data_IF_542858419158
#
_entry.id   IF_542858419158
#
_cell.length_a   1.000
_cell.length_b   1.000
_cell.length_c   1.000
_cell.angle_alpha   90.00
_cell.angle_beta   90.00
_cell.angle_gamma   90.00
#
_symmetry.space_group_name_H-M   'P 1'
#
loop_
_entity.id
_entity.type
_entity.pdbx_description
1 polymer ?
#
# COMPACT_ATOMS: atom_id res chain seq x y z
N UNK A 1 -4.64 20.25 18.37
CA UNK A 1 -3.64 20.18 18.41
C UNK A 1 -2.85 18.94 17.83
N UNK A 2 -2.26 19.12 17.02
CA UNK A 2 -1.44 18.05 16.76
C UNK A 2 -1.13 18.38 15.00
N UNK A 3 -0.28 19.23 15.47
CA UNK A 3 0.80 19.28 14.11
C UNK A 3 2.03 18.94 14.35
N UNK A 4 1.82 17.26 14.33
CA UNK A 4 2.66 16.57 14.10
C UNK A 4 3.19 16.58 12.37
N UNK A 5 4.10 17.64 12.53
CA UNK A 5 4.74 17.80 11.47
C UNK A 5 5.59 17.01 10.65
N UNK A 6 4.63 16.67 9.50
CA UNK A 6 5.84 15.80 8.55
C UNK A 6 6.56 16.74 7.88
N UNK A 7 7.62 16.12 8.82
CA UNK A 7 8.82 16.49 8.29
C UNK A 7 9.25 15.73 7.23
N UNK A 8 9.16 15.81 6.08
CA UNK A 8 8.93 15.18 4.57
C UNK A 8 10.03 14.26 5.16
N UNK A 9 9.58 12.86 4.58
CA UNK A 9 10.71 12.10 4.63
C UNK A 9 11.47 12.23 3.68
N UNK A 10 12.91 12.92 3.96
CA UNK A 10 13.44 13.90 2.84
C UNK A 10 13.69 12.50 1.92
N UNK A 11 13.75 12.52 0.46
CA UNK A 11 14.93 12.16 -0.20
C UNK A 11 15.21 10.64 0.62
N UNK A 12 14.45 9.24 0.46
CA UNK A 12 15.07 8.11 1.14
C UNK A 12 16.17 7.65 -0.10
N UNK A 13 16.36 8.06 -1.09
CA UNK A 13 17.52 7.65 -2.26
C UNK A 13 18.67 8.29 -1.67
N UNK A 14 18.98 9.28 -1.42
CA UNK A 14 20.54 9.87 -1.01
C UNK A 14 20.93 9.44 -0.02
N UNK A 15 20.07 8.90 1.12
CA UNK A 15 20.91 9.71 2.68
C UNK A 15 20.25 8.60 3.77
N UNK A 16 19.53 7.78 3.26
CA UNK A 16 19.48 6.12 4.25
C UNK A 16 19.80 4.68 4.01
N UNK A 17 20.44 4.44 4.59
CA UNK A 17 20.80 2.45 4.21
C UNK A 17 20.27 2.20 4.06
N UNK A 18 20.13 0.92 3.31
CA UNK A 18 19.24 -0.07 3.35
C UNK A 18 19.05 -0.60 4.98
N UNK A 19 19.66 -0.94 5.83
CA UNK A 19 19.67 -0.64 7.42
C UNK A 19 18.52 -0.22 7.89
N UNK A 20 18.19 1.64 7.61
CA UNK A 20 17.45 1.94 7.93
C UNK A 20 16.23 2.14 7.32
N UNK A 21 15.92 1.40 6.48
CA UNK A 21 14.59 0.89 5.60
C UNK A 21 14.15 -0.19 6.26
N UNK A 22 15.14 -0.92 6.37
CA UNK A 22 14.76 -2.34 7.13
C UNK A 22 13.86 -1.94 8.47
N UNK A 23 14.39 -1.59 9.67
CA UNK A 23 13.83 -0.99 10.78
C UNK A 23 12.38 -0.40 10.60
N UNK A 24 11.82 -0.08 9.59
CA UNK A 24 9.75 0.26 9.62
C UNK A 24 9.55 -1.08 9.22
N UNK A 25 9.91 -2.14 9.28
CA UNK A 25 9.29 -3.27 8.80
C UNK A 25 8.41 -3.45 10.20
N UNK A 26 9.47 -3.76 11.61
CA UNK A 26 8.76 -4.03 12.98
C UNK A 26 7.46 -3.33 12.86
N UNK A 27 7.65 -1.72 12.91
CA UNK A 27 6.56 -1.04 13.37
C UNK A 27 5.32 -0.87 12.41
N UNK A 28 6.08 -0.86 10.85
CA UNK A 28 4.30 -1.09 9.63
C UNK A 28 3.59 -2.55 10.16
N UNK A 29 4.31 -3.48 10.99
CA UNK A 29 3.64 -4.36 11.22
C UNK A 29 2.91 -4.76 12.61
N UNK A 30 3.48 -4.47 13.66
CA UNK A 30 3.17 -4.52 14.86
C UNK A 30 2.75 -3.37 15.50
N UNK A 31 3.10 -2.00 14.77
CA UNK A 31 2.19 -0.70 14.88
C UNK A 31 2.87 -0.31 16.71
N UNK A 32 4.05 -1.06 17.02
CA UNK A 32 5.07 -0.52 18.22
C UNK A 32 6.29 -0.60 17.92
N UNK A 33 7.04 -0.33 18.76
CA UNK A 33 8.79 -0.35 18.48
C UNK A 33 9.14 -0.70 19.97
N UNK A 34 9.91 -1.21 20.45
CA UNK A 34 10.48 -2.16 21.53
C UNK A 34 11.91 -1.43 21.24
N UNK A 35 12.22 -0.61 22.10
CA UNK A 35 13.88 -0.30 22.75
C UNK A 35 14.18 -1.32 23.90
N UNK A 36 15.30 -2.09 23.60
CA UNK A 36 15.85 -2.38 25.23
C UNK A 36 17.09 -1.84 24.84
N UNK A 37 18.09 -1.38 26.46
CA UNK A 37 18.76 -1.01 26.39
C UNK A 37 19.29 -1.72 28.23
N UNK A 38 20.56 -1.47 28.38
CA UNK A 38 20.81 -2.29 30.04
C UNK A 38 20.41 -2.16 30.98
N UNK A 39 19.60 -0.58 31.25
CA UNK A 39 18.45 -0.37 32.04
C UNK A 39 17.29 -0.59 31.90
N UNK A 40 16.41 -1.20 30.55
CA UNK A 40 15.43 -2.21 31.20
C UNK A 40 14.96 -1.97 29.20
N UNK A 41 13.42 -2.35 29.59
CA UNK A 41 13.26 -2.18 27.85
C UNK A 41 12.23 -1.55 28.06
N UNK A 42 11.67 -0.92 26.82
CA UNK A 42 10.31 -0.02 26.74
C UNK A 42 9.31 -0.08 25.17
N UNK A 43 7.90 -0.66 25.76
CA UNK A 43 7.65 -0.42 23.77
C UNK A 43 6.54 0.84 24.05
N UNK A 44 6.86 1.63 22.36
CA UNK A 44 6.39 2.79 22.25
C UNK A 44 4.93 2.11 21.13
N UNK A 45 4.33 2.83 21.76
CA UNK A 45 2.81 2.59 19.87
C UNK A 45 3.35 3.43 19.14
N UNK A 46 3.54 2.67 17.79
CA UNK A 46 4.31 3.46 16.34
C UNK A 46 3.28 3.07 15.36
N UNK A 47 2.24 3.92 15.34
CA UNK A 47 0.92 3.78 14.28
C UNK A 47 1.12 4.29 13.03
N UNK A 48 1.52 4.43 12.54
CA UNK A 48 1.75 5.78 11.47
C UNK A 48 0.98 5.40 9.85
N UNK A 49 0.62 6.09 8.73
CA UNK A 49 0.70 6.11 7.43
C UNK A 49 1.74 6.09 6.88
N UNK A 50 2.32 5.13 6.10
CA UNK A 50 4.13 5.03 5.01
C UNK A 50 3.50 5.62 3.21
N UNK A 51 3.85 6.58 3.38
CA UNK A 51 3.48 7.00 2.16
C UNK A 51 5.74 7.66 1.69
N UNK A 52 5.75 6.76 0.32
CA UNK A 52 6.68 6.69 -0.15
C UNK A 52 6.76 7.19 -1.92
N UNK A 53 7.91 7.73 -1.89
CA UNK A 53 8.03 7.57 -3.78
C UNK A 53 9.58 7.06 -3.98
N UNK A 54 9.41 6.39 -5.11
CA UNK A 54 10.55 6.14 -6.14
C UNK A 54 10.96 6.11 -7.05
N UNK A 55 12.08 6.92 -7.72
CA UNK A 55 12.16 6.47 -9.16
C UNK A 55 12.53 5.18 -9.94
N UNK A 56 12.71 5.32 -11.38
CA UNK A 56 12.72 3.22 -11.42
C UNK A 56 13.75 3.12 -11.80
N UNK A 57 14.84 4.06 -11.86
CA UNK A 57 16.16 3.81 -11.54
C UNK A 57 17.21 5.24 -11.12
N UNK A 58 18.50 4.95 -10.69
CA UNK A 58 19.08 6.31 -10.65
C UNK A 58 18.88 7.76 -11.62
N UNK A 59 18.90 7.27 -13.01
CA UNK A 59 18.52 8.06 -14.08
C UNK A 59 17.04 8.55 -13.76
N UNK A 60 16.07 7.61 -13.32
CA UNK A 60 14.93 8.65 -13.76
C UNK A 60 14.23 7.99 -14.31
N UNK A 61 15.19 7.62 -16.11
CA UNK A 61 14.35 7.25 -17.17
C UNK A 61 14.08 5.72 -17.24
N UNK A 62 14.13 4.78 -16.72
CA UNK A 62 13.76 3.44 -16.64
C UNK A 62 12.41 2.89 -17.19
N UNK A 63 12.32 2.63 -18.35
CA UNK A 63 10.67 2.52 -18.79
C UNK A 63 10.25 3.69 -19.19
N UNK A 64 10.98 5.09 -19.49
CA UNK A 64 10.13 6.08 -19.77
C UNK A 64 10.05 5.99 -21.66
N UNK A 65 9.07 6.30 -22.21
CA UNK A 65 8.88 6.11 -23.29
C UNK A 65 9.37 6.81 -24.62
N UNK A 66 9.81 8.28 -23.87
CA UNK A 66 10.41 8.92 -25.03
C UNK A 66 11.80 9.39 -25.02
N UNK A 67 12.19 9.03 -23.29
CA UNK A 67 13.70 9.19 -22.72
C UNK A 67 14.79 8.01 -23.01
N UNK A 68 15.40 7.60 -23.26
CA UNK A 68 16.25 5.98 -23.05
C UNK A 68 17.04 6.69 -21.69
N UNK A 69 16.94 5.38 -21.06
CA UNK A 69 17.73 5.30 -19.59
C UNK A 69 19.26 4.45 -19.83
N UNK A 70 20.13 5.64 -18.87
CA UNK A 70 21.40 5.12 -18.89
C UNK A 70 22.03 4.49 -18.41
N UNK A 71 21.14 3.89 -17.59
CA UNK A 71 21.83 2.81 -16.51
C UNK A 71 22.20 1.44 -17.08
N UNK A 72 22.97 1.20 -16.50
CA UNK A 72 23.09 -0.67 -17.00
C UNK A 72 22.08 -1.27 -16.42
N UNK A 73 21.73 -3.18 -16.88
CA UNK A 73 20.53 -3.19 -16.33
C UNK A 73 21.54 -3.86 -14.72
N UNK A 74 22.34 -3.73 -14.32
CA UNK A 74 22.77 -4.05 -13.48
C UNK A 74 22.92 -2.65 -11.94
N UNK A 75 22.92 -1.98 -12.66
CA UNK A 75 23.05 -0.78 -11.88
C UNK A 75 20.82 -0.35 -11.56
N UNK A 76 20.05 -1.05 -12.36
CA UNK A 76 19.00 -0.56 -12.33
C UNK A 76 18.57 -1.59 -11.08
N UNK A 77 18.85 -2.81 -11.20
CA UNK A 77 18.82 -4.22 -10.45
C UNK A 77 19.15 -3.65 -8.89
N UNK A 78 20.58 -3.82 -8.77
CA UNK A 78 21.16 -2.70 -7.46
C UNK A 78 20.56 -1.36 -6.48
N UNK A 79 20.32 -0.70 -7.43
CA UNK A 79 19.45 0.16 -7.15
C UNK A 79 17.64 0.02 -6.40
N UNK A 80 17.14 -0.78 -7.25
CA UNK A 80 16.16 -1.35 -7.03
C UNK A 80 15.91 -2.51 -5.82
N UNK A 81 16.75 -3.25 -5.65
CA UNK A 81 17.20 -3.70 -4.24
C UNK A 81 17.40 -3.00 -2.75
N UNK A 82 17.47 -1.85 -3.13
CA UNK A 82 17.44 -1.31 -1.96
C UNK A 82 16.19 -1.26 -1.03
N UNK A 83 15.03 -1.60 -1.59
CA UNK A 83 13.73 -1.82 -0.71
C UNK A 83 13.62 -3.09 -1.07
N UNK A 84 13.74 -3.61 0.08
CA UNK A 84 13.31 -5.06 0.03
C UNK A 84 12.15 -5.74 -0.13
N UNK A 85 12.09 -7.41 -0.52
CA UNK A 85 11.15 -7.61 -1.06
C UNK A 85 10.13 -8.03 0.48
N UNK A 86 10.79 -8.10 1.89
CA UNK A 86 9.71 -8.13 2.78
C UNK A 86 9.92 -6.76 3.51
N UNK A 87 10.23 -5.69 2.91
CA UNK A 87 9.54 -4.57 3.26
C UNK A 87 8.40 -4.10 2.23
N UNK A 88 8.13 -4.35 0.57
CA UNK A 88 7.49 -4.36 0.01
C UNK A 88 5.97 -4.91 0.11
N UNK A 89 6.24 -6.30 0.64
CA UNK A 89 5.15 -6.95 1.05
C UNK A 89 4.52 -6.31 2.20
N UNK A 90 5.18 -5.34 2.97
CA UNK A 90 4.14 -4.34 3.91
C UNK A 90 3.46 -2.79 3.51
N UNK A 91 3.96 -2.84 2.36
CA UNK A 91 3.19 -1.82 1.52
C UNK A 91 1.93 -2.71 1.11
N UNK A 92 0.84 -1.58 1.42
CA UNK A 92 -0.47 -2.28 0.98
C UNK A 92 -0.62 -2.14 -0.66
N UNK A 93 -0.10 -0.68 -1.00
CA UNK A 93 -0.78 0.20 -2.23
C UNK A 93 0.73 0.90 -2.87
N UNK A 94 1.15 -0.25 -3.91
CA UNK A 94 2.04 0.08 -5.09
C UNK A 94 1.71 0.79 -6.49
N UNK A 95 1.70 1.84 -6.62
CA UNK A 95 1.39 2.57 -8.11
C UNK A 95 2.32 3.25 -8.89
N UNK A 96 2.51 2.80 -10.12
CA UNK A 96 3.45 3.55 -10.97
C UNK A 96 2.72 4.82 -11.65
N UNK A 97 3.49 5.50 -11.94
CA UNK A 97 3.15 7.07 -12.19
C UNK A 97 3.96 7.26 -13.32
N UNK A 98 3.10 7.36 -14.36
CA UNK A 98 3.71 7.83 -15.89
C UNK A 98 3.74 9.30 -16.00
N UNK A 99 4.75 9.22 -16.92
CA UNK A 99 5.11 10.85 -17.21
C UNK A 99 3.67 11.76 -17.88
N UNK A 100 3.56 12.48 -17.17
CA UNK A 100 2.67 13.38 -17.79
C UNK A 100 2.72 13.96 -18.93
N UNK A 101 1.73 14.15 -20.56
CA UNK A 101 2.00 14.22 -21.47
C UNK A 101 2.03 16.05 -21.04
N UNK A 102 2.53 16.78 -22.35
CA UNK A 102 2.38 18.62 -22.48
C UNK A 102 1.29 18.81 -22.23
N UNK A 103 -0.21 18.26 -22.99
CA UNK A 103 -0.94 18.64 -23.83
C UNK A 103 -1.92 18.20 -22.70
N UNK A 104 -1.87 17.18 -21.58
CA UNK A 104 -2.54 17.18 -20.31
C UNK A 104 -2.77 18.21 -19.28
N UNK A 105 -1.11 19.05 -18.98
CA UNK A 105 -0.60 19.91 -18.29
C UNK A 105 -1.34 21.31 -18.35
N UNK A 106 -2.09 21.27 -19.42
CA UNK A 106 -2.92 22.23 -20.48
C UNK A 106 -4.16 22.14 -20.36
N UNK A 107 -4.55 20.89 -19.97
CA UNK A 107 -5.85 20.51 -20.23
C UNK A 107 -6.74 21.25 -18.75
N UNK A 108 -7.78 22.37 -20.00
CA UNK A 108 -8.60 22.80 -18.60
C UNK A 108 -9.70 21.52 -18.28
N UNK A 109 -10.15 20.56 -18.46
CA UNK A 109 -10.91 19.37 -18.07
C UNK A 109 -10.16 19.68 -15.83
N UNK A 110 -11.58 20.01 -15.36
CA UNK A 110 -11.23 19.99 -13.99
C UNK A 110 -11.26 18.85 -13.41
N UNK A 111 -10.01 19.04 -12.83
CA UNK A 111 -9.68 17.32 -11.72
C UNK A 111 -10.53 17.13 -10.73
N UNK A 112 -11.04 16.43 -10.68
CA UNK A 112 -11.89 15.75 -8.93
C UNK A 112 -11.27 16.89 -8.11
N UNK A 113 -12.23 16.91 -7.43
CA UNK A 113 -11.56 18.77 -6.17
C UNK A 113 -11.41 17.63 -5.12
N UNK A 114 -10.65 17.87 -4.26
CA UNK A 114 -10.27 17.57 -2.58
C UNK A 114 -11.65 17.19 -1.81
N UNK A 115 -12.37 18.09 -2.17
CA UNK A 115 -13.26 18.63 -1.45
C UNK A 115 -14.64 17.41 -1.99
N UNK A 116 -14.37 16.90 -3.48
CA UNK A 116 -14.91 15.87 -3.71
C UNK A 116 -14.96 14.12 -2.93
N UNK A 117 -13.41 14.30 -3.20
CA UNK A 117 -12.71 12.97 -3.00
C UNK A 117 -12.84 12.70 -1.42
N UNK A 118 -13.01 14.07 -0.60
CA UNK A 118 -12.87 13.83 0.60
C UNK A 118 -14.63 13.38 1.28
N UNK A 119 -15.66 13.41 0.63
CA UNK A 119 -16.88 12.69 0.94
C UNK A 119 -17.27 11.51 0.52
N UNK A 120 -16.12 10.79 -0.75
CA UNK A 120 -16.41 9.39 -1.10
C UNK A 120 -15.26 9.37 0.11
N UNK A 121 -14.17 9.71 0.56
CA UNK A 121 -13.76 8.92 1.68
C UNK A 121 -14.53 9.24 2.96
N UNK A 122 -15.17 9.97 3.41
CA UNK A 122 -15.83 9.98 4.58
C UNK A 122 -17.19 8.94 4.53
N UNK A 123 -17.87 8.90 3.23
CA UNK A 123 -19.06 7.85 3.31
C UNK A 123 -18.14 6.80 3.61
N UNK A 124 -17.47 6.32 3.18
CA UNK A 124 -16.94 4.46 3.24
C UNK A 124 -16.31 5.08 4.77
N UNK A 125 -15.85 5.75 4.99
CA UNK A 125 -15.45 5.75 6.80
C UNK A 125 -16.56 5.70 7.20
N UNK A 126 -17.60 6.39 7.15
CA UNK A 126 -19.00 6.00 7.96
C UNK A 126 -19.53 4.58 7.68
N UNK A 127 -18.89 3.74 6.83
CA UNK A 127 -19.69 2.07 6.25
C UNK A 127 -18.85 1.31 7.43
N UNK A 128 -17.34 1.99 7.65
CA UNK A 128 -16.23 1.03 8.27
C UNK A 128 -16.88 1.91 10.03
N UNK A 129 -17.06 2.63 10.13
CA UNK A 129 -17.58 2.82 11.59
C UNK A 129 -18.64 2.28 12.10
N UNK A 130 -19.43 2.12 11.38
CA UNK A 130 -21.01 1.66 11.40
C UNK A 130 -20.45 -0.13 11.91
N UNK A 131 -19.81 -0.70 10.39
CA UNK A 131 -18.98 -2.39 10.79
C UNK A 131 -18.26 -2.27 12.35
N UNK A 132 -17.88 -1.64 12.86
CA UNK A 132 -16.67 -1.70 13.46
C UNK A 132 -16.96 -1.10 14.82
N UNK A 133 -18.33 -0.94 14.86
CA UNK A 133 -19.12 -0.39 16.21
C UNK A 133 -19.70 -1.90 17.02
N UNK A 134 -19.65 -3.05 16.12
CA UNK A 134 -19.86 -4.56 16.68
C UNK A 134 -18.92 -5.03 17.79
N UNK A 135 -19.39 -5.74 18.79
CA UNK A 135 -18.65 -6.12 19.43
C UNK A 135 -17.62 -7.47 18.27
N UNK A 136 -16.00 -7.51 19.42
CA UNK A 136 -14.85 -8.45 18.64
C UNK A 136 -14.26 -7.38 17.55
N UNK A 137 -14.60 -6.07 17.25
CA UNK A 137 -13.80 -5.04 16.51
C UNK A 137 -12.97 -3.99 17.76
N UNK A 138 -12.96 -4.22 18.75
CA UNK A 138 -12.53 -3.11 19.85
C UNK A 138 -11.25 -2.53 19.06
N UNK A 139 -10.97 -1.15 18.85
CA UNK A 139 -10.08 -0.44 18.98
C UNK A 139 -9.65 -0.67 17.05
N UNK A 140 -10.26 -1.31 16.25
CA UNK A 140 -11.10 -0.95 14.50
C UNK A 140 -11.77 0.57 14.39
N UNK A 141 -11.02 0.98 13.71
CA UNK A 141 -11.38 2.35 12.87
C UNK A 141 -11.23 1.98 11.54
N UNK A 142 -10.53 0.99 10.73
CA UNK A 142 -10.64 0.82 9.31
C UNK A 142 -10.12 -0.26 9.32
N UNK A 143 -10.16 -1.01 7.30
CA UNK A 143 -10.01 -2.14 7.56
C UNK A 143 -8.45 -2.36 7.34
N UNK A 144 -7.40 -1.75 7.09
CA UNK A 144 -6.27 -1.75 7.46
C UNK A 144 -5.34 -2.25 8.73
N UNK A 145 -6.49 -1.77 9.74
CA UNK A 145 -6.33 -2.13 11.86
C UNK A 145 -7.11 -3.80 11.64
N UNK A 146 -7.46 -4.58 10.86
CA UNK A 146 -8.09 -5.85 10.69
C UNK A 146 -7.08 -6.89 11.13
N UNK A 147 -7.34 -7.75 11.88
CA UNK A 147 -6.57 -9.15 12.12
C UNK A 147 -6.78 -9.81 11.26
N UNK A 148 -5.93 -10.73 10.73
CA UNK A 148 -6.28 -12.07 10.09
C UNK A 148 -7.71 -12.53 10.43
N UNK A 149 -7.88 -12.90 11.59
CA UNK A 149 -9.33 -13.57 11.50
C UNK A 149 -10.25 -12.82 11.40
N UNK A 150 -10.47 -11.34 11.57
CA UNK A 150 -11.62 -10.22 11.48
C UNK A 150 -11.29 -10.04 9.67
N UNK A 151 -10.32 -10.34 9.46
CA UNK A 151 -11.01 -10.03 7.43
C UNK A 151 -11.32 -11.26 6.93
N UNK A 152 -11.67 -12.53 7.57
CA UNK A 152 -12.15 -13.61 6.88
C UNK A 152 -13.09 -13.76 7.09
N UNK A 153 -13.83 -12.98 8.77
CA UNK A 153 -15.08 -12.78 8.60
C UNK A 153 -15.49 -11.16 7.84
N UNK A 154 -14.91 -10.28 7.61
CA UNK A 154 -15.61 -8.96 6.82
C UNK A 154 -15.79 -8.77 5.42
N UNK A 155 -14.44 -9.73 5.03
CA UNK A 155 -13.79 -9.90 3.49
C UNK A 155 -14.90 -10.60 3.06
N UNK A 156 -16.47 -11.01 2.92
CA UNK A 156 -17.15 -12.14 2.39
C UNK A 156 -17.05 -11.68 1.02
N UNK A 157 -16.88 -12.53 0.01
CA UNK A 157 -16.47 -12.60 -1.51
C UNK A 157 -17.91 -13.35 -1.77
N UNK A 158 -17.87 -12.78 -3.65
CA UNK A 158 -18.84 -13.37 -4.22
C UNK A 158 -18.35 -14.78 -4.91
N UNK A 159 -18.90 -16.10 -5.23
CA UNK A 159 -18.12 -17.13 -5.85
C UNK A 159 -17.54 -16.59 -6.97
N UNK A 160 -17.52 -16.08 -7.82
CA UNK A 160 -16.84 -15.25 -8.84
C UNK A 160 -15.44 -14.64 -8.53
N UNK A 161 -15.82 -13.87 -7.52
CA UNK A 161 -14.28 -13.27 -6.77
C UNK A 161 -13.65 -14.39 -6.00
N UNK A 162 -14.62 -15.08 -5.51
CA UNK A 162 -13.62 -15.95 -4.73
C UNK A 162 -12.52 -17.14 -5.83
N UNK A 163 -12.96 -17.75 -6.92
CA UNK A 163 -12.49 -18.18 -7.78
C UNK A 163 -11.42 -16.79 -8.19
N UNK A 164 -11.72 -15.56 -8.72
CA UNK A 164 -10.49 -15.45 -9.08
C UNK A 164 -9.27 -15.23 -7.79
N UNK A 165 -9.55 -14.88 -6.74
CA UNK A 165 -9.18 -14.56 -5.59
C UNK A 165 -7.90 -16.30 -6.02
N UNK A 166 -8.40 -17.37 -5.83
CA UNK A 166 -7.64 -18.50 -6.32
C UNK A 166 -6.98 -18.75 -6.96
N UNK A 167 -7.51 -18.22 -8.23
CA UNK A 167 -6.45 -18.45 -9.78
C UNK A 167 -5.48 -17.34 -9.60
N UNK A 168 -5.21 -16.05 -8.88
CA UNK A 168 -4.44 -15.02 -8.62
C UNK A 168 -3.63 -15.72 -7.31
N UNK A 169 -3.97 -16.40 -6.78
CA UNK A 169 -3.27 -17.04 -5.59
C UNK A 169 -2.21 -17.48 -6.29
N UNK A 170 -2.18 -19.21 -6.83
CA UNK A 170 -1.49 -19.78 -7.53
C UNK A 170 -0.70 -18.96 -8.55
N UNK A 171 -1.31 -18.20 -9.69
CA UNK A 171 -0.76 -17.63 -10.30
C UNK A 171 0.84 -16.18 -9.87
N UNK A 172 0.72 -15.69 -9.04
CA UNK A 172 1.33 -15.04 -8.58
C UNK A 172 2.10 -15.34 -7.22
N UNK A 173 1.59 -16.44 -6.66
CA UNK A 173 2.65 -16.68 -5.77
C UNK A 173 2.33 -16.47 -4.41
N UNK A 174 1.23 -15.77 -4.32
CA UNK A 174 1.28 -14.57 -3.14
C UNK A 174 1.11 -15.62 -1.62
N UNK A 175 1.90 -14.49 -0.74
CA UNK A 175 1.91 -14.48 0.72
C UNK A 175 0.72 -14.92 1.44
N UNK A 176 0.67 -15.58 2.68
CA UNK A 176 -0.74 -15.47 3.24
C UNK A 176 -0.79 -14.32 3.52
N UNK A 177 0.43 -12.71 3.96
CA UNK A 177 0.46 -11.64 4.29
C UNK A 177 0.03 -11.19 3.24
N UNK A 178 0.58 -11.63 2.19
CA UNK A 178 -0.29 -10.19 0.52
C UNK A 178 -1.77 -11.01 0.59
N UNK A 179 -2.03 -12.13 0.87
CA UNK A 179 -3.67 -12.29 0.66
C UNK A 179 -4.50 -11.98 1.77
N UNK A 180 -4.38 -11.36 2.96
CA UNK A 180 -4.92 -10.65 3.90
C UNK A 180 -4.81 -9.15 3.55
N UNK A 181 -3.86 -8.56 3.01
CA UNK A 181 -3.47 -7.31 2.83
C UNK A 181 -4.61 -7.25 1.36
N UNK A 182 -4.66 -7.79 0.14
CA UNK A 182 -5.77 -7.84 -0.65
C UNK A 182 -6.84 -7.49 -0.52
N UNK A 183 -7.69 -8.46 0.58
CA UNK A 183 -8.36 -8.80 1.27
C UNK A 183 -9.19 -7.11 1.83
N UNK A 184 -8.15 -6.38 2.32
CA UNK A 184 -8.25 -5.35 3.28
C UNK A 184 -8.42 -4.19 2.47
N UNK A 185 -7.63 -4.17 1.21
CA UNK A 185 -7.69 -3.41 0.23
C UNK A 185 -8.47 -3.28 -0.62
N UNK A 186 -9.53 -4.43 -1.39
CA UNK A 186 -10.75 -4.90 -1.77
C UNK A 186 -11.70 -4.63 -0.97
N UNK A 187 -11.83 -4.85 0.53
CA UNK A 187 -12.96 -4.42 1.10
C UNK A 187 -13.21 -2.59 1.43
N UNK A 188 -11.74 -2.80 1.11
CA UNK A 188 -11.94 -0.55 1.05
C UNK A 188 -12.44 -0.20 -0.25
N UNK A 189 -11.93 -0.54 -1.50
CA UNK A 189 -12.34 -0.53 -2.74
C UNK A 189 -14.15 -1.19 -2.44
N UNK A 190 -14.58 -1.92 -2.22
CA UNK A 190 -15.52 -2.38 -2.05
C UNK A 190 -16.55 -1.19 -1.24
N UNK A 191 -16.41 -0.38 0.06
CA UNK A 191 -16.57 0.29 0.75
C UNK A 191 -16.73 1.76 -0.11
N UNK A 192 -16.01 2.01 -0.84
CA UNK A 192 -16.17 3.60 -1.44
C UNK A 192 -17.16 3.18 -2.60
N UNK A 193 -17.21 1.66 -3.04
CA UNK A 193 -18.34 1.52 -3.91
C UNK A 193 -19.44 1.25 -3.18
N UNK A 194 -19.71 1.17 -2.49
CA UNK A 194 -21.08 1.19 -1.65
C UNK A 194 -21.51 -0.40 -1.36
N UNK A 195 -20.43 -1.19 -1.44
CA UNK A 195 -20.82 -2.71 -2.22
C UNK A 195 -20.45 -3.69 -0.64
N UNK A 196 -21.55 -4.54 -0.39
CA UNK A 196 -21.73 -4.98 1.11
C UNK A 196 -20.58 -6.24 0.90
N UNK A 197 -20.77 -6.83 -0.31
CA UNK A 197 -19.88 -8.18 -0.43
C UNK A 197 -18.55 -7.68 -1.34
N UNK A 198 -17.14 -8.30 -1.74
CA UNK A 198 -16.22 -8.15 -2.66
C UNK A 198 -16.89 -8.54 -3.67
N UNK A 199 -17.21 -7.98 -4.81
CA UNK A 199 -17.04 -8.15 -6.48
C UNK A 199 -15.32 -9.00 -6.67
N UNK A 200 -15.57 -9.06 -8.07
CA UNK A 200 -14.33 -9.09 -8.78
C UNK A 200 -13.81 -8.04 -9.25
N UNK A 201 -14.11 -6.73 -9.07
CA UNK A 201 -14.46 -5.45 -9.39
C UNK A 201 -12.91 -5.25 -8.46
N UNK A 202 -14.04 -5.18 -7.41
CA UNK A 202 -13.06 -4.79 -6.06
C UNK A 202 -11.74 -5.62 -6.09
N UNK A 203 -11.79 -6.88 -6.20
CA UNK A 203 -10.75 -7.67 -5.90
C UNK A 203 -9.56 -7.24 -7.38
N UNK A 204 -10.15 -7.38 -8.60
CA UNK A 204 -8.72 -6.82 -9.35
C UNK A 204 -8.51 -5.29 -9.53
N UNK A 205 -8.67 -4.64 -8.59
CA UNK A 205 -8.50 -3.59 -8.56
C UNK A 205 -7.08 -3.38 -7.24
N UNK A 206 -7.70 -4.20 -6.27
CA UNK A 206 -6.70 -4.43 -5.55
C UNK A 206 -5.76 -5.43 -5.72
N UNK A 207 -5.66 -6.34 -6.53
CA UNK A 207 -4.91 -7.15 -7.18
C UNK A 207 -3.86 -5.84 -7.87
N UNK A 208 -4.32 -4.98 -8.93
CA UNK A 208 -3.21 -3.91 -9.45
C UNK A 208 -2.66 -4.06 -8.79
N UNK A 209 -2.59 -3.14 -7.80
CA UNK A 209 -2.07 -2.46 -6.73
C UNK A 209 -0.51 -3.45 -6.11
N UNK A 210 -0.40 -4.48 -6.62
CA UNK A 210 0.21 -5.71 -6.08
C UNK A 210 1.06 -6.65 -7.26
N UNK A 211 0.27 -6.56 -8.46
CA UNK A 211 0.74 -6.96 -9.62
C UNK A 211 1.75 -6.53 -10.12
N UNK A 212 1.80 -5.16 -10.00
CA UNK A 212 3.20 -4.44 -10.36
C UNK A 212 4.74 -4.73 -9.47
N UNK A 213 4.35 -5.38 -8.30
CA UNK A 213 5.87 -5.54 -7.41
C UNK A 213 6.61 -6.84 -8.17
N UNK A 214 5.92 -8.00 -8.69
CA UNK A 214 6.82 -9.02 -9.18
C UNK A 214 6.87 -8.64 -10.60
N UNK A 215 6.55 -7.83 -11.62
CA UNK A 215 6.96 -7.52 -13.06
C UNK A 215 8.29 -6.83 -12.99
N UNK A 216 8.88 -6.38 -11.58
CA UNK A 216 9.74 -5.64 -11.80
C UNK A 216 11.16 -6.48 -10.65
N UNK A 217 10.65 -7.47 -10.44
CA UNK A 217 11.36 -8.24 -9.43
C UNK A 217 11.98 -9.02 -10.48
N UNK A 218 12.05 -9.95 -11.45
CA UNK A 218 12.12 -11.17 -12.73
C UNK A 218 13.05 -10.40 -13.35
N UNK A 219 13.60 -9.52 -13.84
CA UNK A 219 14.84 -9.11 -14.88
C UNK A 219 16.20 -8.71 -14.60
#
# INVERSE_FOLDING_TARGET
>A
RDSVASRGLGDVYKRQSRDSLEVLRQPLEDGQITVSRAAGSATYPSRFQLVAAMNPCKCGYYGHPTRPCTCSPSAVRQYRSRVSGPLLDRIDLCVEMDPVAFDELHTSTPAESSADLRKQVLAARAVQAKRYAAPGYEGVRCNAQLTAGQVRRVCRMTPAAERLLRASYDTLGLSARAHDRILRVARTVADLAGKQLLDEEALLEALQYRAQEKVDLTF
#
